data_IF_284592818192
#
_entry.id   IF_284592818192
#
_cell.length_a   1.000
_cell.length_b   1.000
_cell.length_c   1.000
_cell.angle_alpha   90.00
_cell.angle_beta   90.00
_cell.angle_gamma   90.00
#
_symmetry.space_group_name_H-M   'P 1'
#
loop_
_entity.id
_entity.type
_entity.pdbx_description
1 polymer ?
#
# COMPACT_ATOMS: atom_id res chain seq x y z
N UNK A 1 17.26 2.66 -19.51
CA UNK A 1 17.32 0.91 -19.03
C UNK A 1 16.38 1.44 -17.57
N UNK A 2 14.98 0.81 -17.26
CA UNK A 2 14.79 0.28 -16.01
C UNK A 2 14.27 -0.64 -15.98
N UNK A 3 14.57 -1.86 -15.98
CA UNK A 3 13.73 -3.02 -15.79
C UNK A 3 12.63 -3.24 -14.87
N UNK A 4 11.34 -3.13 -14.96
CA UNK A 4 10.81 -3.06 -13.81
C UNK A 4 10.92 -5.12 -13.18
N UNK A 5 12.34 -4.61 -12.55
CA UNK A 5 12.30 -5.94 -11.22
C UNK A 5 11.17 -5.49 -10.35
N UNK A 6 10.58 -6.51 -10.12
CA UNK A 6 9.05 -6.92 -9.13
C UNK A 6 9.89 -6.15 -7.92
N UNK A 7 8.88 -5.03 -7.44
CA UNK A 7 9.20 -3.74 -6.04
C UNK A 7 9.60 -4.94 -4.88
N UNK A 8 10.20 -4.72 -4.03
CA UNK A 8 10.13 -5.17 -2.80
C UNK A 8 9.00 -4.69 -1.90
N UNK A 9 7.88 -4.11 -2.10
CA UNK A 9 6.98 -4.32 -1.68
C UNK A 9 5.98 -5.09 -2.49
N UNK A 10 5.54 -5.60 -4.18
CA UNK A 10 5.41 -6.40 -4.72
C UNK A 10 5.31 -7.74 -4.05
N UNK A 11 6.78 -8.06 -3.51
CA UNK A 11 7.32 -9.31 -2.98
C UNK A 11 6.57 -9.31 -1.64
N UNK A 12 6.50 -8.59 -0.93
CA UNK A 12 6.03 -8.17 0.34
C UNK A 12 4.70 -8.12 0.70
N UNK A 13 3.99 -7.51 -0.65
CA UNK A 13 2.41 -7.94 -0.97
C UNK A 13 2.19 -9.60 -0.75
N UNK A 14 2.75 -10.12 -2.02
CA UNK A 14 2.84 -11.71 -2.21
C UNK A 14 3.38 -12.47 -1.15
N UNK A 15 4.03 -11.95 0.00
CA UNK A 15 3.87 -12.94 1.20
C UNK A 15 3.18 -12.56 1.88
N UNK A 16 2.27 -11.54 2.11
CA UNK A 16 0.90 -11.36 2.57
C UNK A 16 -0.25 -12.20 2.62
N UNK A 17 -0.36 -12.12 1.39
CA UNK A 17 -0.95 -12.85 0.47
C UNK A 17 -1.00 -14.71 0.94
N UNK A 18 0.34 -15.02 0.57
CA UNK A 18 0.60 -16.25 1.17
C UNK A 18 0.23 -16.63 2.53
N UNK A 19 -0.06 -15.42 3.43
CA UNK A 19 0.20 -16.27 5.15
C UNK A 19 -1.84 -15.71 4.80
N UNK A 20 -2.62 -15.41 3.77
CA UNK A 20 -4.17 -15.53 3.66
C UNK A 20 -4.68 -14.18 4.47
N UNK A 21 -3.62 -13.49 4.40
CA UNK A 21 -3.81 -11.65 4.75
C UNK A 21 -4.05 -10.76 3.48
N UNK A 22 -6.04 -10.26 3.00
CA UNK A 22 -6.15 -9.63 2.27
C UNK A 22 -5.81 -8.68 2.26
N UNK A 23 -4.79 -7.88 0.99
CA UNK A 23 -4.12 -6.73 1.05
C UNK A 23 -4.51 -5.53 -0.14
N UNK A 24 -4.77 -4.33 -0.18
CA UNK A 24 -4.79 -3.70 -1.13
C UNK A 24 -3.75 -2.42 -0.96
N UNK A 25 -3.62 -2.08 -2.36
CA UNK A 25 -2.47 -0.62 -2.72
C UNK A 25 -3.29 0.74 -2.27
N UNK A 26 -2.10 0.92 -1.10
CA UNK A 26 -2.74 2.54 -0.71
C UNK A 26 -1.47 3.51 -1.82
N UNK A 27 -2.18 4.77 -1.70
CA UNK A 27 -0.93 6.06 -2.48
C UNK A 27 -0.14 5.86 -1.33
N UNK A 28 1.39 6.32 -1.75
CA UNK A 28 2.01 6.64 -1.68
C UNK A 28 2.78 8.33 -1.23
N UNK A 29 3.99 8.47 -0.39
CA UNK A 29 4.54 9.44 -0.59
C UNK A 29 5.88 9.65 -1.76
N UNK A 30 5.31 11.04 -2.90
CA UNK A 30 6.33 10.87 -4.26
C UNK A 30 7.89 11.22 -3.82
N UNK A 31 8.80 11.53 -4.46
CA UNK A 31 9.81 12.03 -4.09
C UNK A 31 9.81 13.40 -3.99
N UNK A 32 8.68 13.98 -4.35
CA UNK A 32 8.69 15.70 -4.71
C UNK A 32 7.95 16.06 -3.25
N UNK A 33 7.48 15.11 -2.15
CA UNK A 33 6.57 15.00 -1.12
C UNK A 33 5.38 15.34 -1.21
N UNK A 34 4.78 15.01 -2.29
CA UNK A 34 3.11 14.78 -2.21
C UNK A 34 2.30 13.61 -2.55
N UNK A 35 2.01 13.34 -1.68
CA UNK A 35 0.88 12.22 -2.16
C UNK A 35 0.12 12.18 -3.48
N UNK A 36 0.60 11.02 -3.93
CA UNK A 36 0.19 10.11 -5.19
C UNK A 36 -0.90 9.97 -5.44
N UNK A 37 -2.05 10.52 -4.28
CA UNK A 37 -3.73 10.98 -4.63
C UNK A 37 -4.07 12.31 -5.38
N UNK A 38 -3.09 13.07 -5.00
CA UNK A 38 -3.03 14.30 -6.10
C UNK A 38 -4.18 15.22 -5.36
N UNK A 39 -4.60 15.09 -4.31
CA UNK A 39 -5.73 15.43 -4.21
C UNK A 39 -5.82 16.97 -3.39
N UNK A 40 -6.39 18.01 -3.73
CA UNK A 40 -5.67 19.83 -3.16
C UNK A 40 -5.94 19.42 -1.44
N UNK A 41 -6.21 18.32 -0.88
CA UNK A 41 -6.29 18.63 0.55
C UNK A 41 -6.56 17.39 1.31
N UNK A 42 -5.31 16.87 0.86
CA UNK A 42 -5.15 14.83 1.19
C UNK A 42 -5.31 14.92 2.78
N UNK A 43 -5.86 14.87 3.92
CA UNK A 43 -6.30 14.94 4.86
C UNK A 43 -4.98 13.50 5.38
N UNK A 44 -5.18 12.56 4.73
CA UNK A 44 -4.26 11.42 5.58
C UNK A 44 -3.05 10.94 4.09
N UNK A 45 -2.01 11.40 3.49
CA UNK A 45 -0.63 11.57 3.01
C UNK A 45 -0.55 10.11 2.99
N UNK A 46 -0.06 9.24 2.20
CA UNK A 46 -0.08 7.71 2.13
C UNK A 46 -0.50 6.70 2.72
N UNK A 47 -1.76 7.03 3.06
CA UNK A 47 -2.77 5.91 4.19
C UNK A 47 -4.15 5.97 3.37
N UNK A 48 -4.24 6.93 2.29
CA UNK A 48 -5.71 6.31 1.45
C UNK A 48 -5.38 5.61 0.17
N UNK A 49 -6.38 4.50 0.12
CA UNK A 49 -6.52 3.62 -1.06
C UNK A 49 -6.32 3.60 -2.08
N UNK A 50 -5.96 3.44 -2.51
CA UNK A 50 -6.07 3.09 -4.16
C UNK A 50 -6.88 2.70 -5.27
N UNK A 51 -7.54 1.94 -4.60
CA UNK A 51 -8.59 1.02 -4.95
C UNK A 51 -9.87 1.77 -4.65
N UNK A 52 -11.24 1.55 -5.27
CA UNK A 52 -12.48 2.18 -5.27
C UNK A 52 -13.33 1.87 -3.71
N UNK A 53 -13.30 0.70 -3.30
CA UNK A 53 -13.51 0.42 -2.02
C UNK A 53 -13.02 0.60 -1.04
N UNK A 54 -11.48 0.66 -1.31
CA UNK A 54 -11.04 0.75 -0.15
C UNK A 54 -10.15 -0.58 0.65
N UNK A 55 -10.56 -0.70 1.76
CA UNK A 55 -9.87 -1.79 2.26
C UNK A 55 -11.30 -3.07 2.29
N UNK A 56 -12.24 -2.65 1.71
CA UNK A 56 -13.20 -3.95 1.01
C UNK A 56 -12.84 -4.68 -0.30
N UNK A 57 -11.72 -4.09 -1.00
CA UNK A 57 -11.62 -4.49 -2.15
C UNK A 57 -9.85 -5.60 -1.96
N UNK A 58 -9.83 -5.10 -0.47
CA UNK A 58 -8.79 -6.52 -0.18
C UNK A 58 -8.64 -7.58 -0.29
N UNK A 59 -7.75 -8.31 -1.07
CA UNK A 59 -7.64 -9.37 -1.63
C UNK A 59 -6.62 -10.19 -1.64
N UNK A 60 -6.58 -11.63 -1.63
CA UNK A 60 -5.65 -12.83 -1.47
C UNK A 60 -5.02 -13.21 -3.11
N UNK A 61 -5.68 -12.85 -4.15
CA UNK A 61 -5.41 -13.76 -5.38
C UNK A 61 -4.23 -12.92 -6.07
N UNK A 62 -2.96 -13.27 -5.81
CA UNK A 62 -2.00 -13.09 -6.52
C UNK A 62 -1.97 -12.48 -7.69
N UNK A 63 -2.93 -12.67 -8.79
CA UNK A 63 -2.92 -12.03 -10.75
C UNK A 63 -3.24 -10.34 -9.96
N UNK A 64 -4.56 -10.34 -9.12
CA UNK A 64 -4.54 -9.07 -8.83
C UNK A 64 -3.52 -7.96 -7.93
N UNK A 65 -3.00 -8.94 -7.21
CA UNK A 65 -1.58 -7.93 -6.68
C UNK A 65 -0.81 -7.88 -7.85
N UNK A 66 -0.15 -8.90 -7.74
CA UNK A 66 0.64 -8.15 -9.76
C UNK A 66 0.36 -7.36 -10.56
N UNK A 67 -0.64 -7.15 -10.45
CA UNK A 67 -1.60 -5.76 -11.41
C UNK A 67 -1.53 -4.93 -11.25
N UNK A 68 -1.64 -5.07 -9.14
CA UNK A 68 -1.61 -3.36 -9.12
C UNK A 68 -0.01 -3.03 -8.92
N UNK A 69 0.45 -3.93 -8.24
CA UNK A 69 2.11 -3.43 -8.07
C UNK A 69 2.75 -2.83 -9.61
N UNK A 70 2.36 -3.46 -10.71
CA UNK A 70 2.68 -3.23 -11.78
C UNK A 70 2.46 -1.79 -12.43
N UNK A 71 1.40 -1.50 -11.78
CA UNK A 71 0.64 0.19 -11.95
C UNK A 71 1.00 1.06 -11.36
N UNK A 72 1.41 0.60 -10.10
CA UNK A 72 1.87 1.39 -9.02
C UNK A 72 3.34 0.74 -8.07
N UNK A 73 4.45 0.63 -8.97
CA UNK A 73 5.49 0.08 -8.19
C UNK A 73 6.01 0.66 -6.45
N UNK A 74 5.30 1.87 -6.08
CA UNK A 74 5.70 2.65 -5.00
C UNK A 74 4.52 2.46 -4.42
N UNK A 75 3.35 1.92 -4.39
CA UNK A 75 2.30 1.77 -3.40
C UNK A 75 2.69 1.07 -1.99
N UNK A 76 2.37 1.59 -0.97
CA UNK A 76 2.32 1.33 0.49
C UNK A 76 1.41 0.12 0.49
N UNK A 77 1.47 -0.80 1.44
CA UNK A 77 0.47 -1.89 1.21
C UNK A 77 -0.40 -2.37 2.66
N UNK A 78 -1.42 -1.57 1.64
CA UNK A 78 -2.32 -1.73 3.41
C UNK A 78 -3.05 -3.66 3.06
N UNK A 79 -3.24 -3.68 5.03
CA UNK A 79 -3.79 -5.00 5.10
C UNK A 79 -4.92 -5.22 6.00
N UNK A 80 -6.07 -5.55 4.86
CA UNK A 80 -7.39 -5.72 5.49
C UNK A 80 -7.62 -6.48 7.06
N UNK A 81 -7.93 -5.93 8.41
CA UNK A 81 -7.89 -5.56 9.44
C UNK A 81 -9.01 -6.21 9.94
N UNK A 82 -9.36 -7.56 10.54
CA UNK A 82 -10.63 -7.57 11.15
C UNK A 82 -10.85 -9.27 11.15
N UNK A 83 -12.01 -9.61 11.56
CA UNK A 83 -12.77 -11.25 11.78
C UNK A 83 -12.30 -12.05 10.56
N UNK A 84 -11.64 -11.46 9.77
CA UNK A 84 -11.26 -12.58 8.51
C UNK A 84 -9.80 -12.54 8.47
N UNK A 85 -9.35 -11.68 9.62
CA UNK A 85 -7.50 -11.95 9.26
C UNK A 85 -7.12 -11.76 10.91
N UNK A 86 -7.23 -11.62 12.00
CA UNK A 86 -6.98 -11.62 13.32
C UNK A 86 -5.98 -10.83 13.58
N UNK A 87 -5.43 -9.98 12.39
CA UNK A 87 -4.49 -9.04 12.56
C UNK A 87 -4.44 -7.78 12.87
N UNK A 88 -3.60 -7.05 13.89
CA UNK A 88 -3.24 -5.83 14.02
C UNK A 88 -2.25 -5.35 13.11
N UNK A 89 -2.73 -3.92 12.58
CA UNK A 89 -2.14 -3.40 11.64
C UNK A 89 -0.82 -2.78 12.28
N UNK A 90 0.76 -2.70 11.52
CA UNK A 90 1.61 -2.15 12.00
C UNK A 90 2.22 -1.14 10.77
N UNK A 91 2.52 0.28 11.28
CA UNK A 91 2.73 1.30 10.65
C UNK A 91 4.40 1.22 10.59
N UNK A 92 4.84 0.57 9.52
CA UNK A 92 6.40 1.13 9.10
C UNK A 92 6.28 2.16 8.31
N UNK A 93 6.35 3.19 9.19
CA UNK A 93 7.17 4.48 8.65
C UNK A 93 8.33 4.47 8.86
N UNK A 94 9.45 4.69 7.89
CA UNK A 94 10.90 4.32 7.56
C UNK A 94 11.28 6.17 8.68
N UNK A 95 12.05 6.27 9.29
CA UNK A 95 12.68 7.59 10.12
C UNK A 95 12.05 8.77 8.90
N UNK A 96 11.05 9.74 10.02
CA UNK A 96 10.65 10.96 9.75
C UNK A 96 9.79 11.60 9.93
N UNK A 97 9.28 11.32 11.54
CA UNK A 97 9.19 11.56 12.53
C UNK A 97 10.11 12.93 13.31
N UNK A 98 9.78 14.11 13.24
CA UNK A 98 9.72 15.22 14.14
C UNK A 98 10.03 16.78 13.68
N UNK A 99 8.96 17.33 13.35
CA UNK A 99 8.84 18.49 12.84
C UNK A 99 7.65 19.36 13.65
N UNK A 100 7.15 19.52 15.01
CA UNK A 100 6.63 20.76 15.57
C UNK A 100 7.17 21.97 15.38
N UNK A 101 6.63 22.44 14.49
CA UNK A 101 6.77 23.86 14.59
C UNK A 101 5.25 25.12 14.78
#
# INVERSE_FOLDING_TARGET
MRQAATSDLQEAALDYVRRSWPVFPLHSIAANGRCTCNGPDCSSPGKLARTKDGCKDATIDPETIRRWWTQCPDANIGVATGTPSGLVVLDIDGEGGIGWH
#
